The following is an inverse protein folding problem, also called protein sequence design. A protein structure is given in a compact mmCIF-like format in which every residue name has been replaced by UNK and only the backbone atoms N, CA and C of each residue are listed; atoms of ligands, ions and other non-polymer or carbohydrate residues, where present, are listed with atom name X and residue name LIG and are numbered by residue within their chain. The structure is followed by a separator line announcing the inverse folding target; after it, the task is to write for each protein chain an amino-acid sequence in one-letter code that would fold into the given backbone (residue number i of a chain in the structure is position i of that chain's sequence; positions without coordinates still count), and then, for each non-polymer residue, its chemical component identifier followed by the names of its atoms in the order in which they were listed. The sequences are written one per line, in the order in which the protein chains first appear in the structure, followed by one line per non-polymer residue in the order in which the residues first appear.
data_IF_361499950118
#
_entry.id   IF_361499950118
#
_cell.length_a   1.000
_cell.length_b   1.000
_cell.length_c   1.000
_cell.angle_alpha   90.00
_cell.angle_beta   90.00
_cell.angle_gamma   90.00
#
_symmetry.space_group_name_H-M   'P 1'
#
loop_
_entity.id
_entity.type
_entity.pdbx_description
1 polymer ?
#
# COMPACT_ATOMS: atom_id res chain seq x y z
N UNK A 1 -16.87 30.73 -1.20
CA UNK A 1 -16.28 32.91 -1.30
C UNK A 1 -16.74 33.35 -2.02
N UNK A 2 -17.02 34.78 -1.72
CA UNK A 2 -16.93 35.27 -2.82
C UNK A 2 -16.30 36.18 -3.67
N UNK A 3 -16.17 35.43 -4.80
CA UNK A 3 -15.01 36.16 -5.66
C UNK A 3 -15.08 37.89 -6.09
N UNK A 4 -14.76 38.60 -6.11
CA UNK A 4 -14.58 40.05 -6.63
C UNK A 4 -15.18 40.11 -7.89
N UNK A 5 -15.58 40.67 -8.67
CA UNK A 5 -15.98 40.72 -10.05
C UNK A 5 -14.48 41.47 -11.17
N UNK A 6 -14.18 40.89 -11.44
CA UNK A 6 -12.97 41.37 -12.24
C UNK A 6 -13.25 42.66 -13.31
N UNK A 7 -12.52 43.20 -13.03
CA UNK A 7 -12.84 44.97 -13.72
C UNK A 7 -13.11 44.71 -15.69
N UNK A 8 -14.29 45.34 -15.78
CA UNK A 8 -14.85 45.23 -16.99
C UNK A 8 -14.17 45.37 -18.18
N UNK A 9 -12.86 45.90 -18.22
CA UNK A 9 -11.62 45.98 -19.04
C UNK A 9 -11.17 44.37 -19.47
N UNK A 10 -11.81 43.38 -18.49
CA UNK A 10 -10.94 42.10 -19.15
C UNK A 10 -11.83 41.43 -19.81
N UNK A 11 -13.24 41.92 -19.88
CA UNK A 11 -14.44 41.32 -20.52
C UNK A 11 -14.37 40.56 -21.84
N UNK A 12 -13.62 41.04 -22.94
CA UNK A 12 -12.64 41.16 -24.25
C UNK A 12 -12.18 39.85 -24.23
N UNK A 13 -11.60 39.50 -23.20
CA UNK A 13 -10.10 38.74 -23.24
C UNK A 13 -10.68 37.48 -21.97
N UNK A 14 -11.71 37.27 -21.47
CA UNK A 14 -12.70 36.75 -20.39
C UNK A 14 -12.91 35.36 -21.61
N UNK A 15 -12.08 34.02 -21.85
CA UNK A 15 -12.57 32.91 -22.74
C UNK A 15 -13.85 32.55 -22.07
N UNK A 16 -14.88 32.46 -23.19
CA UNK A 16 -16.37 31.92 -22.88
C UNK A 16 -16.93 30.40 -23.01
N UNK A 17 -15.79 29.78 -22.15
CA UNK A 17 -16.07 28.53 -22.31
C UNK A 17 -16.90 27.89 -21.38
N UNK A 18 -18.17 27.04 -22.26
CA UNK A 18 -19.35 26.24 -21.48
C UNK A 18 -18.56 24.56 -21.25
N UNK A 19 -17.97 25.24 -19.83
CA UNK A 19 -17.68 24.03 -19.20
C UNK A 19 -18.59 22.98 -18.50
N UNK A 20 -18.93 21.80 -18.80
CA UNK A 20 -20.06 21.02 -18.61
C UNK A 20 -18.64 20.35 -17.28
N UNK A 21 -19.13 20.28 -16.35
CA UNK A 21 -19.14 19.53 -15.16
C UNK A 21 -19.32 17.97 -15.42
N UNK A 22 -18.40 17.31 -15.84
CA UNK A 22 -18.67 15.47 -15.79
C UNK A 22 -17.94 15.10 -14.47
N UNK A 23 -19.23 13.92 -13.46
CA UNK A 23 -19.15 13.23 -12.81
C UNK A 23 -18.31 11.91 -13.04
N UNK A 24 -17.33 11.94 -13.02
CA UNK A 24 -16.00 10.79 -13.44
C UNK A 24 -16.94 9.53 -12.72
N UNK A 25 -17.28 9.40 -11.59
CA UNK A 25 -17.52 8.11 -11.01
C UNK A 25 -19.18 7.72 -11.59
N UNK A 26 -20.04 8.61 -12.56
CA UNK A 26 -21.28 8.45 -12.87
C UNK A 26 -21.06 8.53 -14.39
N UNK A 27 -20.04 7.97 -14.99
CA UNK A 27 -19.78 8.05 -16.99
C UNK A 27 -19.94 6.80 -16.85
N UNK A 28 -21.36 6.68 -17.78
CA UNK A 28 -21.64 5.23 -18.66
C UNK A 28 -20.17 4.67 -19.49
N UNK A 29 -19.76 3.56 -18.99
CA UNK A 29 -18.38 2.99 -19.89
C UNK A 29 -19.09 2.96 -21.18
N UNK A 30 -20.08 2.24 -21.62
CA UNK A 30 -20.85 2.23 -23.37
C UNK A 30 -20.63 3.51 -23.70
N UNK A 31 -21.04 4.75 -23.15
CA UNK A 31 -21.08 6.28 -23.73
C UNK A 31 -19.94 6.35 -24.16
N UNK A 32 -18.77 6.43 -23.30
CA UNK A 32 -17.20 6.99 -23.20
C UNK A 32 -16.61 5.95 -24.57
N UNK A 33 -17.42 4.92 -24.40
CA UNK A 33 -17.09 3.67 -25.67
C UNK A 33 -16.84 4.42 -26.77
N UNK A 34 -18.57 4.54 -27.40
CA UNK A 34 -19.36 5.29 -28.35
C UNK A 34 -18.66 6.35 -28.74
N UNK A 35 -18.28 7.74 -27.77
CA UNK A 35 -17.70 8.87 -27.80
C UNK A 35 -16.58 8.82 -28.62
N UNK A 36 -15.65 8.20 -27.66
CA UNK A 36 -14.49 7.96 -27.86
C UNK A 36 -14.04 7.35 -29.38
N UNK A 37 -14.57 5.95 -29.67
CA UNK A 37 -14.35 5.78 -31.22
C UNK A 37 -15.16 5.96 -32.43
N UNK A 38 -16.40 6.62 -32.46
CA UNK A 38 -17.06 7.30 -33.00
C UNK A 38 -16.41 8.60 -33.55
N UNK A 39 -16.22 9.78 -32.89
CA UNK A 39 -16.09 11.38 -32.38
C UNK A 39 -14.78 11.41 -32.06
N UNK A 40 -13.84 10.37 -32.41
CA UNK A 40 -12.39 10.73 -31.69
C UNK A 40 -12.09 11.80 -30.39
N UNK A 41 -12.44 11.50 -30.16
CA UNK A 41 -12.83 12.28 -28.24
C UNK A 41 -11.86 11.90 -27.49
N UNK A 42 -10.90 12.62 -27.56
CA UNK A 42 -9.91 12.71 -26.50
C UNK A 42 -10.02 12.64 -25.28
N UNK A 43 -10.90 13.62 -24.70
CA UNK A 43 -11.24 13.60 -23.16
C UNK A 43 -12.39 12.98 -22.89
N UNK A 44 -12.71 11.64 -23.80
CA UNK A 44 -13.41 10.68 -23.43
C UNK A 44 -12.68 9.24 -23.74
N UNK A 45 -11.54 9.56 -24.50
CA UNK A 45 -10.53 8.25 -24.32
C UNK A 45 -9.96 8.73 -23.16
N UNK A 46 -9.04 9.50 -22.39
CA UNK A 46 -8.82 10.03 -21.35
C UNK A 46 -9.44 9.44 -20.32
N UNK A 47 -11.39 9.84 -20.12
CA UNK A 47 -11.55 9.56 -19.42
C UNK A 47 -11.78 7.65 -19.14
N UNK A 48 -11.97 7.40 -20.06
CA UNK A 48 -11.96 5.75 -20.35
C UNK A 48 -10.95 5.23 -19.96
N UNK A 49 -9.83 5.70 -20.09
CA UNK A 49 -8.70 5.29 -19.78
C UNK A 49 -8.05 4.90 -17.75
N UNK A 50 -8.47 6.42 -17.14
CA UNK A 50 -8.70 6.28 -16.04
C UNK A 50 -9.85 5.48 -14.99
N UNK A 51 -10.86 5.19 -16.11
CA UNK A 51 -11.82 4.42 -15.59
C UNK A 51 -11.48 2.88 -15.49
N UNK A 52 -10.33 2.34 -16.05
CA UNK A 52 -9.85 1.23 -16.48
C UNK A 52 -8.96 0.64 -14.87
N UNK A 53 -10.15 -0.46 -15.08
CA UNK A 53 -9.49 -1.26 -13.94
C UNK A 53 -8.10 -2.24 -14.00
N UNK A 54 -7.82 -2.62 -14.97
CA UNK A 54 -6.40 -3.38 -15.68
C UNK A 54 -5.53 -2.65 -16.29
N UNK A 55 -4.34 -2.95 -16.04
CA UNK A 55 -3.34 -2.31 -16.66
C UNK A 55 -3.19 -2.46 -18.47
N UNK A 56 -3.73 -3.57 -18.50
CA UNK A 56 -3.75 -4.06 -20.31
C UNK A 56 -4.85 -2.86 -20.87
N UNK A 57 -5.78 -2.72 -20.15
CA UNK A 57 -7.09 -1.78 -20.83
C UNK A 57 -6.57 -0.24 -20.79
N UNK A 58 -6.08 0.42 -19.71
CA UNK A 58 -4.87 1.34 -19.95
C UNK A 58 -3.80 1.72 -21.05
N UNK A 59 -3.06 0.25 -21.16
CA UNK A 59 -2.09 0.19 -22.19
C UNK A 59 -3.09 0.28 -23.84
N UNK A 60 -4.03 -0.51 -24.24
CA UNK A 60 -4.98 -0.63 -24.96
C UNK A 60 -5.68 0.69 -25.44
N UNK A 61 -5.97 1.40 -24.32
CA UNK A 61 -6.52 2.74 -24.82
C UNK A 61 -5.76 3.84 -25.09
N UNK A 62 -4.27 4.00 -24.69
CA UNK A 62 -2.90 4.75 -24.55
C UNK A 62 -2.68 4.47 -26.52
N UNK A 63 -2.53 3.25 -26.67
CA UNK A 63 -2.45 2.94 -28.01
C UNK A 63 -3.54 3.39 -29.03
N UNK A 64 -4.58 3.65 -28.51
CA UNK A 64 -6.11 4.02 -29.70
C UNK A 64 -5.57 5.15 -29.48
N UNK A 65 -5.32 6.03 -28.24
CA UNK A 65 -5.20 7.42 -28.29
C UNK A 65 -3.90 7.89 -29.17
N UNK A 66 -3.01 7.33 -29.32
CA UNK A 66 -1.78 7.45 -30.19
C UNK A 66 -2.23 7.80 -31.32
N UNK A 67 -2.95 6.66 -31.99
CA UNK A 67 -3.24 6.49 -33.55
C UNK A 67 -4.19 7.86 -33.67
N UNK A 68 -4.40 8.53 -32.71
CA UNK A 68 -5.34 9.84 -33.14
C UNK A 68 -4.36 11.03 -32.76
N UNK A 69 -3.20 11.15 -32.02
CA UNK A 69 -2.23 11.71 -32.65
C UNK A 69 -0.80 11.53 -32.77
N UNK A 70 -1.35 11.02 -34.16
CA UNK A 70 -0.63 11.13 -35.52
C UNK A 70 0.10 11.78 -35.98
N UNK A 71 1.42 12.60 -36.87
CA UNK A 71 2.30 13.72 -37.01
C UNK A 71 2.82 13.87 -35.69
N UNK A 72 3.79 15.39 -36.09
CA UNK A 72 4.99 16.15 -35.52
C UNK A 72 3.87 16.78 -34.38
N UNK A 73 2.97 17.05 -34.56
CA UNK A 73 1.77 18.21 -34.07
C UNK A 73 1.57 17.67 -32.35
N UNK A 74 1.54 15.96 -32.45
CA UNK A 74 0.71 14.92 -31.71
C UNK A 74 2.25 14.77 -30.88
N UNK A 75 3.44 15.00 -30.60
CA UNK A 75 4.60 14.67 -30.25
C UNK A 75 4.45 14.86 -28.65
N UNK A 76 4.32 16.38 -28.89
CA UNK A 76 4.20 17.32 -27.46
C UNK A 76 3.16 16.21 -26.52
N UNK A 77 1.70 16.59 -26.88
CA UNK A 77 0.91 16.20 -25.95
C UNK A 77 0.76 14.37 -26.32
N UNK A 78 1.81 13.60 -26.84
CA UNK A 78 1.78 12.06 -26.46
C UNK A 78 3.07 11.94 -25.20
N UNK A 79 3.95 12.42 -24.87
CA UNK A 79 4.44 12.58 -24.25
C UNK A 79 3.66 13.27 -22.96
N UNK A 80 2.81 14.32 -22.68
CA UNK A 80 2.25 15.03 -22.06
C UNK A 80 1.05 14.10 -21.31
N UNK A 81 0.56 13.13 -22.53
CA UNK A 81 -0.22 12.30 -22.34
C UNK A 81 0.07 10.84 -21.26
N UNK A 82 1.33 10.80 -21.81
CA UNK A 82 2.11 9.33 -20.77
C UNK A 82 2.29 9.84 -19.63
N UNK A 83 2.87 10.67 -19.29
CA UNK A 83 3.25 11.39 -18.29
C UNK A 83 2.29 11.86 -17.28
N UNK A 84 0.98 12.28 -17.37
CA UNK A 84 -0.28 12.36 -16.86
C UNK A 84 -0.66 10.76 -16.63
N UNK A 85 -1.12 10.20 -17.70
CA UNK A 85 -1.80 8.81 -17.38
C UNK A 85 -0.59 8.23 -16.04
N UNK A 86 0.60 8.42 -16.15
CA UNK A 86 1.75 7.72 -15.26
C UNK A 86 1.04 8.42 -13.77
N UNK A 87 0.54 9.63 -13.68
CA UNK A 87 0.31 10.40 -12.41
C UNK A 87 -0.80 9.90 -12.03
N UNK A 88 -1.80 9.83 -13.00
CA UNK A 88 -2.95 9.91 -12.78
C UNK A 88 -4.04 8.39 -12.28
N UNK A 89 -3.29 7.71 -12.96
CA UNK A 89 -3.99 6.29 -13.12
C UNK A 89 -3.24 5.56 -12.72
N UNK A 90 -3.24 5.94 -11.11
CA UNK A 90 -2.29 5.05 -10.02
C UNK A 90 -2.70 3.51 -9.95
N UNK A 91 -3.77 3.23 -10.44
CA UNK A 91 -4.34 2.17 -10.45
C UNK A 91 -3.93 0.92 -11.00
N UNK A 92 -3.29 1.58 -11.93
CA UNK A 92 -2.59 0.39 -12.63
C UNK A 92 -0.94 0.35 -12.70
N UNK A 93 -0.57 1.21 -12.02
CA UNK A 93 0.94 1.51 -12.10
C UNK A 93 1.75 1.25 -12.83
N UNK A 94 1.66 2.02 -14.07
CA UNK A 94 2.33 1.43 -15.21
C UNK A 94 3.25 2.82 -15.10
N UNK A 95 4.74 1.91 -15.97
CA UNK A 95 5.89 2.71 -16.40
C UNK A 95 5.35 3.88 -16.88
N UNK A 96 6.13 4.97 -17.10
CA UNK A 96 5.70 5.72 -18.31
C UNK A 96 6.69 5.45 -19.48
N UNK A 97 7.29 4.89 -19.74
CA UNK A 97 8.23 4.68 -21.06
C UNK A 97 7.28 2.79 -21.69
N UNK A 98 6.36 2.45 -21.32
CA UNK A 98 5.27 1.46 -21.83
C UNK A 98 4.00 2.35 -22.16
N UNK A 99 3.92 3.23 -21.30
CA UNK A 99 2.79 4.15 -22.13
C UNK A 99 3.06 5.40 -23.50
N UNK A 100 4.19 5.64 -23.21
CA UNK A 100 5.15 6.22 -24.05
C UNK A 100 4.83 5.37 -25.70
N UNK A 101 5.56 3.88 -25.41
CA UNK A 101 5.31 3.20 -26.46
C UNK A 101 4.29 3.02 -27.05
N UNK A 102 3.14 2.23 -25.96
CA UNK A 102 1.42 2.61 -26.45
C UNK A 102 1.17 3.56 -27.42
N UNK A 103 1.43 4.93 -26.68
CA UNK A 103 0.99 6.39 -28.03
C UNK A 103 1.77 6.55 -29.17
N UNK A 104 3.21 6.21 -29.43
CA UNK A 104 3.66 6.25 -30.01
C UNK A 104 3.31 4.62 -31.44
N UNK A 105 2.66 4.48 -30.75
CA UNK A 105 1.79 3.07 -32.10
C UNK A 105 3.01 1.54 -31.92
N UNK A 106 3.35 1.27 -30.89
CA UNK A 106 3.80 0.22 -30.63
C UNK A 106 2.96 -1.10 -30.85
N UNK A 107 3.81 -1.86 -31.93
CA UNK A 107 2.91 -3.02 -32.26
C UNK A 107 2.75 -3.81 -30.93
N UNK A 108 1.53 -4.37 -30.87
CA UNK A 108 0.96 -5.45 -29.79
C UNK A 108 1.71 -6.35 -29.51
N UNK A 109 2.86 -6.82 -30.33
CA UNK A 109 3.76 -7.84 -29.87
C UNK A 109 4.57 -7.21 -28.79
N UNK A 110 5.32 -6.13 -29.47
CA UNK A 110 6.17 -5.49 -28.20
C UNK A 110 5.64 -4.70 -27.28
N UNK A 111 4.27 -4.09 -27.03
CA UNK A 111 3.30 -4.23 -25.99
C UNK A 111 3.39 -5.19 -25.02
N UNK A 112 3.00 -5.80 -25.58
CA UNK A 112 2.75 -7.04 -24.48
C UNK A 112 3.90 -7.91 -23.90
N UNK A 113 5.02 -8.22 -24.63
CA UNK A 113 6.56 -8.25 -24.15
C UNK A 113 6.60 -7.28 -23.45
N UNK A 114 7.05 -5.89 -23.75
CA UNK A 114 7.22 -4.72 -22.57
C UNK A 114 6.52 -5.09 -21.03
N UNK A 115 5.12 -4.95 -21.44
CA UNK A 115 4.02 -5.17 -20.09
C UNK A 115 4.51 -6.61 -19.70
N UNK A 116 4.82 -7.44 -20.17
CA UNK A 116 4.84 -8.70 -19.52
C UNK A 116 5.66 -8.38 -18.65
N UNK A 117 7.32 -8.16 -19.00
CA UNK A 117 8.85 -8.16 -18.48
C UNK A 117 8.94 -7.08 -17.01
N UNK A 118 7.65 -6.12 -17.08
CA UNK A 118 7.22 -5.13 -15.99
C UNK A 118 6.61 -5.90 -15.09
N UNK A 119 6.03 -6.37 -15.33
CA UNK A 119 4.94 -7.82 -14.81
C UNK A 119 5.74 -8.14 -13.71
N UNK A 120 6.61 -9.19 -14.58
CA UNK A 120 7.66 -9.53 -13.58
C UNK A 120 8.85 -9.01 -12.72
N UNK A 121 9.04 -8.04 -13.03
CA UNK A 121 9.64 -6.80 -11.98
C UNK A 121 8.77 -6.26 -11.23
N UNK A 122 7.42 -6.12 -10.93
CA UNK A 122 6.98 -6.11 -10.30
C UNK A 122 6.87 -7.28 -9.05
N UNK A 123 6.50 -8.27 -9.55
CA UNK A 123 6.62 -9.92 -8.45
C UNK A 123 7.98 -10.18 -7.84
N UNK A 124 8.90 -9.86 -8.67
CA UNK A 124 10.21 -9.72 -7.86
C UNK A 124 10.35 -8.96 -7.15
N UNK A 125 9.73 -7.55 -7.17
CA UNK A 125 10.22 -6.58 -5.93
C UNK A 125 9.42 -6.66 -4.83
N UNK A 126 7.90 -7.41 -5.08
CA UNK A 126 6.57 -8.02 -4.13
C UNK A 126 7.60 -9.33 -3.27
N UNK A 127 8.19 -9.99 -3.42
CA UNK A 127 8.39 -11.04 -3.46
C UNK A 127 10.00 -10.32 -2.48
N UNK A 128 10.81 -9.79 -3.06
CA UNK A 128 12.08 -9.34 -1.96
C UNK A 128 11.75 -8.68 -1.23
N UNK A 129 10.76 -7.57 -1.11
CA UNK A 129 10.37 -6.66 0.02
C UNK A 129 9.32 -7.79 1.12
N UNK A 130 8.59 -8.47 0.61
CA UNK A 130 8.13 -9.69 1.55
C UNK A 130 9.18 -10.18 2.38
N UNK A 131 10.38 -10.94 1.58
CA UNK A 131 11.45 -11.76 2.11
C UNK A 131 11.90 -11.15 3.79
N UNK A 132 12.47 -8.95 2.87
CA UNK A 132 12.91 -7.99 4.04
C UNK A 132 12.09 -8.04 5.24
N UNK A 133 10.41 -7.38 4.75
CA UNK A 133 9.96 -7.44 5.86
C UNK A 133 9.81 -8.98 6.91
N UNK A 134 9.50 -9.86 6.65
CA UNK A 134 9.47 -11.49 7.44
C UNK A 134 10.87 -11.27 7.79
N UNK A 135 11.63 -11.24 7.52
CA UNK A 135 13.63 -11.42 8.04
C UNK A 135 13.04 -9.86 9.42
N UNK A 136 12.57 -9.16 8.98
CA UNK A 136 12.68 -7.72 10.08
C UNK A 136 11.77 -8.34 11.11
N UNK A 137 10.52 -8.56 10.84
CA UNK A 137 9.50 -9.38 11.49
C UNK A 137 9.75 -10.41 12.61
N UNK A 138 10.58 -11.59 12.15
CA UNK A 138 10.98 -12.60 12.64
C UNK A 138 12.30 -12.31 13.20
N UNK A 139 12.91 -11.19 13.27
CA UNK A 139 14.49 -10.88 13.86
C UNK A 139 13.58 -10.16 15.45
N UNK A 140 13.01 -9.50 15.23
CA UNK A 140 12.50 -8.82 16.06
C UNK A 140 11.20 -9.33 17.13
N UNK A 141 10.63 -10.30 17.10
CA UNK A 141 9.94 -10.87 17.68
C UNK A 141 10.76 -12.07 18.46
N UNK A 142 11.89 -13.41 17.55
CA UNK A 142 12.66 -13.95 17.73
C UNK A 142 13.75 -13.27 19.14
N UNK A 143 14.01 -12.29 18.90
CA UNK A 143 14.58 -11.27 19.99
C UNK A 143 13.96 -10.85 20.62
N UNK A 144 12.59 -10.34 20.67
CA UNK A 144 11.74 -10.34 22.11
C UNK A 144 11.40 -12.19 22.99
N UNK A 145 11.23 -12.66 22.40
CA UNK A 145 10.36 -13.98 22.94
C UNK A 145 11.96 -14.85 23.35
N UNK A 146 12.96 -14.56 22.77
CA UNK A 146 14.15 -14.91 23.69
C UNK A 146 14.59 -14.65 24.70
N UNK A 147 14.45 -13.03 24.74
CA UNK A 147 14.80 -12.48 25.96
C UNK A 147 13.55 -12.44 27.13
N UNK A 148 12.31 -12.73 26.42
CA UNK A 148 11.65 -12.74 27.60
C UNK A 148 11.96 -14.48 28.56
N UNK A 149 11.87 -15.63 26.89
CA UNK A 149 12.52 -17.01 27.51
C UNK A 149 13.78 -16.88 29.04
N UNK A 150 14.66 -16.16 28.69
CA UNK A 150 16.04 -15.78 29.01
C UNK A 150 15.30 -15.38 30.59
N UNK A 151 14.55 -14.11 30.52
CA UNK A 151 14.23 -13.56 31.55
C UNK A 151 13.43 -14.49 32.51
N UNK A 152 12.67 -15.47 31.72
CA UNK A 152 11.97 -16.06 32.81
C UNK A 152 13.20 -17.23 33.18
N UNK A 153 13.88 -17.90 32.37
CA UNK A 153 14.50 -19.11 32.89
C UNK A 153 15.40 -18.55 33.90
N UNK A 154 16.22 -16.92 34.21
CA UNK A 154 16.66 -16.81 35.06
C UNK A 154 15.98 -16.50 36.79
N UNK A 155 14.69 -16.00 36.71
CA UNK A 155 13.71 -15.89 37.59
C UNK A 155 13.43 -16.95 38.17
N UNK A 156 13.39 -18.36 37.50
CA UNK A 156 12.99 -19.22 37.81
C UNK A 156 13.85 -19.86 38.92
N UNK A 157 15.57 -20.23 38.49
CA UNK A 157 16.53 -20.24 38.66
C UNK A 157 16.70 -19.61 40.08
N UNK A 158 16.39 -18.40 40.49
CA UNK A 158 16.37 -17.37 41.63
C UNK A 158 15.13 -17.64 42.56
N UNK A 159 14.15 -18.26 42.04
CA UNK A 159 13.39 -18.66 43.12
C UNK A 159 13.56 -19.73 43.80
N UNK A 160 13.78 -20.74 42.85
CA UNK A 160 14.50 -22.36 43.14
C UNK A 160 15.49 -21.84 44.15
N UNK A 161 16.49 -21.05 44.10
CA UNK A 161 17.34 -20.76 45.20
C UNK A 161 17.16 -19.79 46.49
N UNK A 162 16.17 -19.34 46.64
CA UNK A 162 15.73 -18.46 47.61
C UNK A 162 14.97 -19.49 48.59
N UNK A 163 13.83 -20.58 47.86
CA UNK A 163 12.77 -20.60 48.01
C UNK A 163 12.33 -22.40 48.48
N UNK A 164 13.53 -23.03 47.85
CA UNK A 164 13.79 -24.18 47.16
C UNK A 164 12.63 -24.56 46.21
N UNK A 165 12.73 -26.18 46.05
CA UNK A 165 11.52 -26.15 45.19
C UNK A 165 9.97 -25.65 44.83
N UNK A 166 10.32 -24.91 43.62
CA UNK A 166 9.04 -24.73 43.35
C UNK A 166 7.52 -25.54 43.19
N UNK A 167 6.59 -25.03 43.81
CA UNK A 167 5.32 -25.95 43.48
C UNK A 167 4.69 -25.06 41.99
N UNK A 168 3.75 -26.37 40.87
CA UNK A 168 3.46 -26.39 40.35
C UNK A 168 3.12 -25.25 39.92
N UNK A 169 1.60 -24.87 40.59
CA UNK A 169 1.22 -23.34 40.38
C UNK A 169 2.00 -22.03 40.06
N UNK A 170 3.48 -22.21 40.76
CA UNK A 170 3.99 -21.12 40.21
C UNK A 170 5.30 -20.83 39.00
N UNK A 171 5.33 -22.52 38.72
CA UNK A 171 5.90 -22.60 37.01
C UNK A 171 4.82 -22.63 35.98
N UNK A 172 3.52 -22.89 35.98
CA UNK A 172 2.43 -22.88 35.38
C UNK A 172 2.25 -21.13 35.04
N UNK A 173 2.14 -20.41 36.49
CA UNK A 173 1.95 -18.68 36.58
C UNK A 173 3.10 -18.25 35.78
N UNK A 174 4.02 -18.42 36.31
CA UNK A 174 5.34 -17.89 35.41
C UNK A 174 5.78 -18.18 33.75
N UNK A 175 4.89 -19.29 33.30
CA UNK A 175 4.82 -19.65 31.72
C UNK A 175 3.54 -18.17 31.13
N UNK A 176 2.90 -17.96 32.02
CA UNK A 176 1.99 -17.01 31.48
C UNK A 176 2.35 -15.35 31.42
N UNK A 177 3.21 -15.16 32.56
CA UNK A 177 4.00 -13.82 33.23
C UNK A 177 4.40 -13.33 31.84
N UNK A 178 3.85 -11.86 31.43
CA UNK A 178 4.88 -11.20 30.28
C UNK A 178 6.11 -10.52 31.14
N UNK A 179 6.64 -9.87 30.34
CA UNK A 179 8.18 -9.74 30.61
C UNK A 179 8.48 -8.36 31.78
N UNK A 180 7.07 -7.36 31.64
CA UNK A 180 7.31 -6.47 32.79
C UNK A 180 6.85 -7.00 33.99
N UNK A 181 5.61 -8.04 33.92
CA UNK A 181 5.60 -8.74 35.56
C UNK A 181 7.05 -9.54 35.98
N UNK A 182 7.19 -10.28 34.95
CA UNK A 182 9.02 -11.13 34.85
C UNK A 182 9.46 -9.97 35.98
N UNK A 183 9.90 -9.06 35.99
CA UNK A 183 10.64 -7.66 36.38
C UNK A 183 9.78 -6.93 37.47
N UNK A 184 8.64 -7.30 37.64
CA UNK A 184 8.13 -7.14 39.04
C UNK A 184 8.19 -7.93 40.11
N UNK A 185 8.36 -8.77 39.64
CA UNK A 185 8.56 -10.10 40.50
C UNK A 185 10.03 -9.90 41.19
N UNK A 186 10.93 -9.90 40.04
CA UNK A 186 12.35 -9.96 40.15
C UNK A 186 12.69 -9.20 41.19
N UNK A 187 12.22 -7.73 41.41
CA UNK A 187 11.91 -6.40 42.13
C UNK A 187 11.65 -7.13 43.51
N UNK A 188 10.62 -7.31 43.58
CA UNK A 188 10.05 -7.89 44.87
C UNK A 188 10.52 -8.78 45.57
N UNK A 189 12.25 -9.75 44.86
CA UNK A 189 12.13 -10.97 44.93
C UNK A 189 12.84 -10.84 45.99
N UNK A 190 13.82 -9.96 46.49
CA UNK A 190 14.75 -9.48 47.57
C UNK A 190 13.55 -8.92 48.90
N UNK A 191 12.57 -8.79 48.95
CA UNK A 191 11.81 -8.44 50.10
C UNK A 191 10.86 -9.60 50.20
N UNK A 192 10.33 -10.26 49.79
CA UNK A 192 9.70 -11.18 50.27
C UNK A 192 10.00 -12.16 50.80
N UNK A 193 9.08 -12.73 51.66
CA UNK A 193 10.04 -13.85 52.82
C UNK A 193 9.28 -15.16 52.04
N UNK A 194 7.79 -15.16 51.65
CA UNK A 194 6.94 -16.44 50.98
C UNK A 194 7.00 -15.98 49.52
N UNK A 195 6.90 -16.97 48.71
CA UNK A 195 6.02 -16.92 47.39
C UNK A 195 4.74 -16.38 47.40
N UNK A 196 3.96 -16.12 48.20
CA UNK A 196 2.60 -15.83 48.00
C UNK A 196 2.44 -14.26 47.87
N UNK A 197 3.88 -13.87 48.49
CA UNK A 197 3.70 -12.30 48.46
C UNK A 197 4.41 -11.82 46.99
N UNK A 198 4.41 -12.32 46.37
CA UNK A 198 5.77 -11.79 44.64
C UNK A 198 4.35 -12.38 43.64
N UNK A 199 3.43 -13.52 44.21
CA UNK A 199 2.79 -13.98 43.22
C UNK A 199 1.44 -14.37 43.85
N UNK A 200 0.62 -13.44 43.47
CA UNK A 200 -1.10 -13.38 44.50
C UNK A 200 -1.39 -14.91 43.75
N UNK A 201 -2.16 -15.65 44.74
CA UNK A 201 -3.00 -17.07 44.08
C UNK A 201 -4.21 -16.19 43.46
N UNK A 202 -3.81 -15.99 42.28
CA UNK A 202 -4.87 -15.77 41.57
C UNK A 202 -5.44 -16.89 40.58
N UNK A 203 -5.38 -18.32 40.98
CA UNK A 203 -6.05 -19.81 40.45
C UNK A 203 -7.51 -19.36 40.57
N UNK A 204 -8.36 -19.21 40.00
CA UNK A 204 -9.87 -19.47 39.96
C UNK A 204 -9.39 -21.03 39.89
N UNK A 205 -10.39 -21.54 40.65
CA UNK A 205 -11.32 -23.11 40.76
C UNK A 205 -12.13 -23.23 39.90
N UNK A 206 -11.52 -23.90 38.89
CA UNK A 206 -12.13 -24.54 38.18
C UNK A 206 -12.95 -26.06 38.69
N UNK A 207 -14.17 -25.59 38.96
CA UNK A 207 -14.88 -27.04 38.93
C UNK A 207 -15.50 -27.13 37.82
#
# INVERSE_FOLDING_TARGET
MRGHPATSSLERWQPQLQLLVVDEGRCDPTLLETLSYERHNLVAGILHADLAEAAEQVIQRAALLGSWLQGEEGQGLRRDLATWLTTTVQRAELPAGLLELALEGGGQIMLAERAGRWKAELLEQGIERGIEQGKVIGRVEGRNEGRLEGERAILISLLTQKFGELPSWVEQHLELVDGQQIQAITRGLLAANRLEDLIPLKFHDVE
#
